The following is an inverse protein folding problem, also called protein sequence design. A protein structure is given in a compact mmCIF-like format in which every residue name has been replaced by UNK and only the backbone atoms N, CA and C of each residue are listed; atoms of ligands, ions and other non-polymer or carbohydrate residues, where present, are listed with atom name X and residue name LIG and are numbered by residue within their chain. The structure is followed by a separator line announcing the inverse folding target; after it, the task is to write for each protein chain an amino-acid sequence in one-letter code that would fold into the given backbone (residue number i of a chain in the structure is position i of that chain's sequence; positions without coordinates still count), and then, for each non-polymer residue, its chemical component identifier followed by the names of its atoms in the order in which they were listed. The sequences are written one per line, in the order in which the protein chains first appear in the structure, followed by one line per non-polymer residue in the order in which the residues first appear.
data_IF_003597335732
#
_entry.id   IF_003597335732
#
_cell.length_a   1.000
_cell.length_b   1.000
_cell.length_c   1.000
_cell.angle_alpha   90.00
_cell.angle_beta   90.00
_cell.angle_gamma   90.00
#
_symmetry.space_group_name_H-M   'P 1'
#
loop_
_entity.id
_entity.type
_entity.pdbx_description
1 polymer ?
#
# COMPACT_ATOMS: atom_id res chain seq x y z
N UNK A 1 7.58 -21.53 -38.86
CA UNK A 1 8.47 -21.18 -37.96
C UNK A 1 7.69 -19.83 -37.51
N UNK A 2 6.54 -19.45 -37.71
CA UNK A 2 5.45 -18.15 -37.52
C UNK A 2 5.08 -18.62 -35.98
N UNK A 3 4.34 -19.81 -35.98
CA UNK A 3 3.37 -20.09 -34.52
C UNK A 3 4.13 -19.84 -33.63
N UNK A 4 5.17 -20.19 -32.98
CA UNK A 4 5.85 -20.16 -31.91
C UNK A 4 6.11 -18.73 -31.31
N UNK A 5 6.03 -17.85 -32.14
CA UNK A 5 6.81 -16.49 -31.91
C UNK A 5 5.44 -15.64 -31.18
N UNK A 6 4.36 -16.06 -32.00
CA UNK A 6 2.56 -15.89 -31.80
C UNK A 6 2.31 -16.48 -30.15
N UNK A 7 2.61 -17.71 -30.21
CA UNK A 7 2.45 -18.56 -28.90
C UNK A 7 3.18 -17.80 -27.67
N UNK A 8 4.63 -17.35 -28.02
CA UNK A 8 5.16 -16.73 -26.97
C UNK A 8 4.73 -15.44 -26.76
N UNK A 9 3.66 -14.77 -27.99
CA UNK A 9 3.45 -13.63 -27.26
C UNK A 9 2.34 -13.57 -26.47
N UNK A 10 1.35 -14.07 -26.71
CA UNK A 10 0.51 -14.71 -26.18
C UNK A 10 0.57 -15.14 -24.71
N UNK A 11 2.15 -16.20 -24.46
CA UNK A 11 2.08 -16.21 -22.96
C UNK A 11 2.27 -14.87 -22.05
N UNK A 12 3.11 -13.77 -22.92
CA UNK A 12 3.96 -12.90 -22.04
C UNK A 12 2.65 -11.77 -21.83
N UNK A 13 1.72 -11.92 -22.85
CA UNK A 13 0.56 -11.20 -22.45
C UNK A 13 -0.61 -11.87 -21.59
N UNK A 14 -0.52 -12.81 -21.06
CA UNK A 14 -1.00 -13.36 -20.10
C UNK A 14 -0.36 -13.43 -18.72
N UNK A 15 0.81 -13.58 -18.74
CA UNK A 15 1.95 -13.38 -17.50
C UNK A 15 1.41 -11.99 -16.76
N UNK A 16 1.90 -10.68 -17.96
CA UNK A 16 1.77 -9.88 -17.56
C UNK A 16 0.55 -9.22 -16.85
N UNK A 17 -0.32 -9.70 -17.49
CA UNK A 17 -2.10 -9.86 -17.30
C UNK A 17 -2.02 -9.50 -15.47
N UNK A 18 -1.84 -11.29 -14.99
CA UNK A 18 -1.33 -11.66 -13.67
C UNK A 18 -1.31 -11.05 -13.42
N UNK A 19 0.09 -10.32 -13.08
CA UNK A 19 0.56 -9.39 -12.43
C UNK A 19 -0.08 -8.13 -11.72
N UNK A 20 -0.55 -7.46 -13.19
CA UNK A 20 -1.17 -6.63 -12.90
C UNK A 20 -2.46 -6.63 -11.82
N UNK A 21 -3.36 -7.65 -12.25
CA UNK A 21 -4.24 -7.64 -11.68
C UNK A 21 -4.30 -8.02 -9.37
N UNK A 22 -2.52 -8.53 -9.57
CA UNK A 22 -2.05 -9.09 -8.03
C UNK A 22 -1.56 -7.68 -7.73
N UNK A 23 -1.50 -6.59 -8.33
CA UNK A 23 -1.14 -5.50 -7.92
C UNK A 23 -1.92 -4.35 -7.68
N UNK A 24 -3.79 -4.71 -7.56
CA UNK A 24 -4.75 -3.89 -6.97
C UNK A 24 -5.01 -4.45 -5.56
N UNK A 25 -4.07 -3.29 -4.80
CA UNK A 25 -4.74 -3.08 -3.49
C UNK A 25 -5.80 -2.55 -3.27
N UNK A 26 -6.85 -3.26 -2.67
CA UNK A 26 -7.75 -2.04 -2.33
C UNK A 26 -7.89 -1.65 -0.84
N UNK A 27 -7.59 -0.04 -1.37
CA UNK A 27 -7.20 0.52 0.20
C UNK A 27 -8.94 1.25 1.24
N UNK A 28 -8.74 -0.12 1.97
CA UNK A 28 -9.75 0.38 2.79
C UNK A 28 -9.82 1.58 3.79
N UNK A 29 -10.50 2.36 4.10
CA UNK A 29 -10.84 3.23 5.10
C UNK A 29 -11.24 2.32 6.38
N UNK A 30 -12.00 1.41 6.95
CA UNK A 30 -12.30 1.16 7.57
C UNK A 30 -12.34 -0.83 7.40
N UNK A 31 -12.23 -0.73 9.30
CA UNK A 31 -11.82 -2.10 9.48
C UNK A 31 -13.01 -2.92 10.40
N UNK A 32 -13.65 -3.77 9.88
CA UNK A 32 -15.05 -4.18 10.15
C UNK A 32 -14.35 -5.06 11.76
N UNK A 33 -15.36 -4.90 12.66
CA UNK A 33 -15.22 -5.99 14.12
C UNK A 33 -14.90 -7.52 13.39
N UNK A 34 -13.75 -7.90 14.32
CA UNK A 34 -13.34 -9.35 13.72
C UNK A 34 -12.32 -9.76 12.51
N UNK A 35 -12.41 -8.14 11.26
CA UNK A 35 -11.29 -8.35 10.60
C UNK A 35 -10.06 -8.12 11.05
N UNK A 36 -8.72 -8.61 10.52
CA UNK A 36 -7.31 -8.53 11.21
C UNK A 36 -6.89 -7.76 10.19
N UNK A 37 -5.88 -6.44 10.36
CA UNK A 37 -4.87 -5.57 9.74
C UNK A 37 -3.74 -5.99 9.95
N UNK A 38 -3.51 -6.70 8.48
CA UNK A 38 -2.11 -7.53 8.32
C UNK A 38 -0.66 -6.50 8.54
N UNK A 39 0.04 -6.63 9.30
CA UNK A 39 1.67 -6.87 9.48
C UNK A 39 2.24 -7.11 8.14
N UNK A 40 2.41 -6.17 6.77
CA UNK A 40 2.50 -6.29 5.27
C UNK A 40 2.50 -5.17 4.97
N UNK A 41 3.44 -5.01 4.11
CA UNK A 41 3.62 -3.83 2.98
C UNK A 41 2.55 -3.15 2.76
N UNK A 42 1.41 -4.06 2.67
CA UNK A 42 0.03 -3.49 1.80
C UNK A 42 -1.08 -3.50 2.46
N UNK A 43 -0.65 -3.92 3.88
CA UNK A 43 -1.80 -3.69 5.50
C UNK A 43 -1.75 -2.60 5.82
N UNK A 44 -1.99 -2.09 5.23
CA UNK A 44 -2.72 -0.21 5.78
C UNK A 44 -4.53 -0.05 5.30
N UNK A 45 -5.04 0.64 6.45
CA UNK A 45 -6.00 1.55 6.05
C UNK A 45 -5.62 3.35 5.52
N UNK A 46 -6.24 3.02 4.55
CA UNK A 46 -6.42 5.13 3.90
C UNK A 46 -7.74 5.86 4.55
N UNK A 47 -7.08 7.03 5.19
CA UNK A 47 -8.45 7.61 5.47
C UNK A 47 -9.08 8.08 4.22
N UNK A 48 -10.79 8.19 4.46
CA UNK A 48 -11.31 9.43 3.62
C UNK A 48 -10.01 10.53 3.25
N UNK A 49 -10.43 10.21 1.78
CA UNK A 49 -9.34 11.54 1.32
C UNK A 49 -8.01 11.38 1.38
N UNK A 50 -7.52 10.26 1.23
CA UNK A 50 -6.39 9.77 1.15
C UNK A 50 -5.23 10.62 1.72
N UNK A 51 -5.67 11.62 3.22
CA UNK A 51 -4.38 12.12 4.08
C UNK A 51 -4.08 11.43 5.18
N UNK A 52 -3.91 10.55 5.24
CA UNK A 52 -3.44 9.69 6.47
C UNK A 52 -3.44 8.15 5.97
N UNK A 53 -2.27 7.43 7.06
CA UNK A 53 -2.34 6.24 6.25
C UNK A 53 -2.21 5.33 7.88
N UNK A 54 -2.89 4.68 8.22
CA UNK A 54 -2.93 3.46 9.84
C UNK A 54 -2.34 2.17 9.03
N UNK A 55 -1.08 1.65 9.99
CA UNK A 55 -0.69 0.71 9.70
C UNK A 55 1.09 0.07 10.51
N UNK A 56 1.09 -1.49 10.41
CA UNK A 56 1.87 -1.32 10.83
C UNK A 56 3.51 -0.95 10.63
N UNK A 57 4.75 -0.67 11.45
CA UNK A 57 5.88 -0.12 10.95
C UNK A 57 6.93 -0.67 11.54
N UNK A 58 8.16 -0.34 11.28
CA UNK A 58 9.16 -0.37 12.48
C UNK A 58 10.11 0.85 12.34
N UNK A 59 10.19 1.98 13.81
CA UNK A 59 10.68 2.60 14.34
C UNK A 59 12.08 2.47 13.73
N UNK A 60 13.10 3.39 13.04
CA UNK A 60 14.22 3.61 12.74
C UNK A 60 15.20 2.39 12.29
N UNK A 61 16.04 1.68 13.18
CA UNK A 61 16.69 0.49 12.64
C UNK A 61 16.48 -0.73 13.83
N UNK A 62 15.47 -0.45 14.65
CA UNK A 62 14.87 -1.75 15.37
C UNK A 62 13.89 -2.58 14.64
N UNK A 63 13.88 -3.82 15.22
CA UNK A 63 13.42 -4.85 14.60
C UNK A 63 11.32 -4.96 15.25
N UNK A 64 11.11 -3.97 15.99
CA UNK A 64 10.24 -3.78 16.82
C UNK A 64 8.79 -3.10 15.83
N UNK A 65 7.99 -3.71 15.63
CA UNK A 65 6.91 -3.39 15.21
C UNK A 65 5.65 -2.75 15.78
N UNK A 66 5.44 -1.82 15.32
CA UNK A 66 4.34 -0.97 16.23
C UNK A 66 2.83 -0.31 15.07
N UNK A 67 2.00 -0.33 15.49
CA UNK A 67 0.96 0.13 14.77
C UNK A 67 0.87 1.98 14.62
N UNK A 68 0.43 2.25 14.22
CA UNK A 68 0.97 3.82 13.75
C UNK A 68 0.04 4.28 12.72
N UNK A 69 -0.16 6.15 12.97
CA UNK A 69 -0.64 6.38 11.54
C UNK A 69 0.13 7.53 11.25
N UNK A 70 0.37 7.88 10.10
CA UNK A 70 1.17 9.17 9.23
C UNK A 70 0.31 9.82 8.06
N UNK A 71 0.92 10.94 8.16
CA UNK A 71 0.84 11.29 7.19
C UNK A 71 0.91 10.91 5.56
N UNK A 72 -0.18 10.70 4.72
CA UNK A 72 0.41 10.09 3.40
C UNK A 72 0.16 11.76 2.38
N UNK A 73 1.34 11.72 2.08
CA UNK A 73 1.82 13.65 1.29
C UNK A 73 1.23 13.53 -0.07
N UNK A 74 -0.18 14.45 0.12
CA UNK A 74 -0.31 14.87 -1.27
C UNK A 74 0.15 15.54 -2.29
N UNK A 75 0.09 15.40 -3.73
CA UNK A 75 1.11 16.02 -4.47
C UNK A 75 1.61 17.12 -4.31
N UNK A 76 2.53 17.47 -5.00
CA UNK A 76 3.71 18.77 -4.50
C UNK A 76 2.75 20.17 -4.59
N UNK A 77 1.68 20.43 -4.86
CA UNK A 77 0.68 21.53 -5.25
C UNK A 77 0.37 22.19 -3.41
N UNK A 78 -0.36 21.00 -2.56
CA UNK A 78 -0.87 21.21 -1.07
C UNK A 78 0.46 21.39 -0.03
N UNK A 79 1.77 21.29 -0.43
CA UNK A 79 2.66 21.64 0.87
C UNK A 79 2.93 23.11 1.25
N UNK A 80 2.25 23.21 1.87
CA UNK A 80 2.29 24.12 3.06
C UNK A 80 1.71 23.53 4.65
N UNK A 81 3.13 22.97 5.28
CA UNK A 81 3.05 22.38 6.03
C UNK A 81 2.61 21.05 6.58
N UNK A 82 3.55 20.10 6.98
CA UNK A 82 3.11 19.20 8.42
C UNK A 82 4.45 18.49 8.21
N UNK A 83 5.61 18.93 8.29
CA UNK A 83 6.80 18.21 9.03
C UNK A 83 6.21 18.16 10.42
N UNK A 84 6.28 16.49 10.90
CA UNK A 84 6.53 15.50 12.12
C UNK A 84 4.86 15.74 12.83
N UNK A 85 4.08 15.05 12.24
CA UNK A 85 2.88 14.35 12.75
C UNK A 85 3.34 12.98 12.61
N UNK A 86 4.25 12.57 13.26
CA UNK A 86 4.44 10.83 13.74
C UNK A 86 3.78 10.73 15.02
N UNK A 87 2.58 10.57 15.02
CA UNK A 87 1.32 10.18 16.38
C UNK A 87 2.54 9.08 16.64
N UNK A 88 2.90 9.20 18.28
CA UNK A 88 3.45 7.92 19.05
C UNK A 88 2.10 7.44 19.56
N UNK A 89 1.16 6.61 19.11
CA UNK A 89 0.60 5.91 19.87
C UNK A 89 0.63 5.73 21.14
N UNK A 90 0.87 5.75 22.27
CA UNK A 90 1.36 4.78 23.44
C UNK A 90 0.89 3.57 23.85
#
# INVERSE_FOLDING_TARGET
MGNKRRQLLFLISFFTCIICVSSSSVETDTLAAGQELKDAESGYLVSVGGTFRLGFFSPGFSNNRYLGMWYNQPQPADRKAVSNLCFYII
#
